data_IF_473902945574
#
_entry.id   IF_473902945574
#
_cell.length_a   1.000
_cell.length_b   1.000
_cell.length_c   1.000
_cell.angle_alpha   90.00
_cell.angle_beta   90.00
_cell.angle_gamma   90.00
#
_symmetry.space_group_name_H-M   'P 1'
#
loop_
_entity.id
_entity.type
_entity.pdbx_description
1 polymer ?
#
# COMPACT_ATOMS: atom_id res chain seq x y z
N UNK A 1 66.40 -29.41 -12.67
CA UNK A 1 64.86 -29.94 -12.15
C UNK A 1 63.97 -28.79 -12.84
N UNK A 2 62.93 -29.43 -13.85
CA UNK A 2 61.99 -28.48 -14.26
C UNK A 2 60.78 -28.12 -13.34
N UNK A 3 60.26 -26.98 -13.39
CA UNK A 3 59.05 -26.05 -13.30
C UNK A 3 57.92 -26.91 -14.26
N UNK A 4 57.13 -27.44 -13.77
CA UNK A 4 55.62 -27.00 -14.11
C UNK A 4 54.67 -26.31 -13.54
N UNK A 5 54.12 -25.66 -13.88
CA UNK A 5 53.06 -24.71 -13.42
C UNK A 5 51.85 -25.51 -13.85
N UNK A 6 50.95 -25.78 -12.81
CA UNK A 6 49.80 -26.36 -12.66
C UNK A 6 48.63 -25.42 -13.35
N UNK A 7 48.01 -25.59 -14.39
CA UNK A 7 46.60 -24.45 -14.64
C UNK A 7 45.57 -25.49 -14.03
N UNK A 8 45.12 -24.83 -13.20
CA UNK A 8 43.40 -24.89 -12.76
C UNK A 8 42.62 -24.13 -13.26
N UNK A 9 41.83 -24.18 -13.87
CA UNK A 9 40.51 -23.78 -14.61
C UNK A 9 39.59 -23.23 -13.45
N UNK A 10 39.34 -21.62 -13.74
CA UNK A 10 38.45 -20.79 -13.24
C UNK A 10 36.61 -21.62 -13.76
N UNK A 11 36.37 -22.81 -12.86
CA UNK A 11 34.92 -22.75 -13.52
C UNK A 11 33.44 -22.30 -12.67
N UNK A 12 33.12 -21.10 -13.37
CA UNK A 12 31.58 -20.63 -13.33
C UNK A 12 30.72 -20.77 -12.12
N UNK A 13 30.67 -20.34 -11.11
CA UNK A 13 28.69 -20.32 -10.78
C UNK A 13 28.23 -19.06 -10.66
N UNK A 14 27.30 -19.06 -11.52
CA UNK A 14 26.33 -18.66 -12.18
C UNK A 14 25.83 -17.43 -10.98
N UNK A 15 25.40 -16.62 -11.66
CA UNK A 15 24.43 -15.20 -10.99
C UNK A 15 23.33 -15.51 -10.97
N UNK A 16 22.52 -16.32 -10.39
CA UNK A 16 21.18 -15.96 -9.93
C UNK A 16 20.29 -14.85 -10.77
N UNK A 17 19.84 -14.83 -12.10
CA UNK A 17 19.52 -13.62 -12.76
C UNK A 17 17.59 -13.63 -11.76
N UNK A 18 17.87 -12.96 -10.83
CA UNK A 18 16.87 -12.86 -9.88
C UNK A 18 14.98 -12.61 -10.96
N UNK A 19 14.45 -13.91 -10.98
CA UNK A 19 13.19 -13.66 -12.04
C UNK A 19 12.20 -12.83 -11.55
N UNK A 20 12.29 -11.71 -12.26
CA UNK A 20 11.36 -10.65 -11.97
C UNK A 20 9.61 -11.13 -12.52
N UNK A 21 9.66 -12.01 -11.37
CA UNK A 21 7.87 -12.16 -11.03
C UNK A 21 7.18 -10.85 -11.74
N UNK A 22 6.69 -10.44 -13.13
CA UNK A 22 5.83 -9.62 -13.73
C UNK A 22 4.59 -9.68 -12.25
N UNK A 23 4.35 -8.72 -11.26
CA UNK A 23 3.40 -8.37 -10.45
C UNK A 23 2.20 -8.25 -11.64
N UNK A 24 1.64 -9.07 -12.15
CA UNK A 24 0.17 -9.13 -13.06
C UNK A 24 -0.76 -7.59 -11.87
N UNK A 25 -0.22 -6.49 -12.56
CA UNK A 25 -1.65 -5.39 -11.37
C UNK A 25 -2.89 -6.32 -10.94
N UNK A 26 -2.97 -6.26 -10.10
CA UNK A 26 -4.83 -6.85 -9.95
C UNK A 26 -5.07 -5.50 -10.24
N UNK A 27 -6.05 -5.45 -11.52
CA UNK A 27 -6.93 -4.73 -11.84
C UNK A 27 -8.19 -5.70 -11.01
N UNK A 28 -8.47 -4.26 -9.81
CA UNK A 28 -9.39 -4.53 -9.23
C UNK A 28 -10.66 -4.62 -9.89
N UNK A 29 -11.33 -6.02 -9.82
CA UNK A 29 -13.07 -5.81 -10.87
C UNK A 29 -13.66 -5.12 -9.99
N UNK A 30 -13.73 -4.22 -8.70
CA UNK A 30 -14.98 -3.35 -8.44
C UNK A 30 -14.43 -1.39 -9.02
N UNK A 31 -12.46 -1.70 -9.19
CA UNK A 31 -12.34 -0.17 -10.09
C UNK A 31 -12.84 -0.45 -11.70
N UNK A 32 -13.20 -1.40 -12.32
CA UNK A 32 -13.59 -1.53 -13.35
C UNK A 32 -15.16 -1.39 -13.59
N UNK A 33 -15.71 -2.05 -12.03
CA UNK A 33 -17.14 -1.70 -12.23
C UNK A 33 -17.49 -0.36 -12.14
N UNK A 34 -16.55 0.32 -11.42
CA UNK A 34 -17.15 1.85 -10.84
C UNK A 34 -16.73 2.48 -12.56
N UNK A 35 -15.42 2.06 -13.32
CA UNK A 35 -15.72 2.96 -14.50
C UNK A 35 -16.45 2.21 -15.50
N UNK A 36 -17.13 1.08 -15.49
CA UNK A 36 -18.17 0.41 -16.16
C UNK A 36 -19.65 1.63 -16.07
N UNK A 37 -19.82 1.79 -14.15
CA UNK A 37 -20.80 2.26 -14.07
C UNK A 37 -20.72 3.58 -14.65
N UNK A 38 -20.01 4.49 -14.35
CA UNK A 38 -19.42 5.92 -14.75
C UNK A 38 -19.69 5.98 -16.44
N UNK A 39 -19.91 5.13 -17.18
CA UNK A 39 -19.69 4.69 -18.80
C UNK A 39 -21.13 4.83 -18.77
N UNK A 40 -22.28 3.76 -18.42
CA UNK A 40 -23.44 3.65 -18.35
C UNK A 40 -24.22 4.54 -17.95
N UNK A 41 -23.82 5.49 -17.29
CA UNK A 41 -24.38 6.83 -16.24
C UNK A 41 -24.36 7.41 -17.65
N UNK A 42 -23.58 7.88 -18.46
CA UNK A 42 -23.22 8.77 -18.95
C UNK A 42 -24.10 8.50 -20.44
N UNK A 43 -23.91 7.58 -20.86
CA UNK A 43 -25.10 6.77 -21.65
C UNK A 43 -26.49 7.10 -21.78
N UNK A 44 -26.99 6.80 -20.35
CA UNK A 44 -28.04 6.63 -19.87
C UNK A 44 -28.29 8.26 -20.04
N UNK A 45 -27.61 9.00 -19.07
CA UNK A 45 -28.28 10.81 -19.43
C UNK A 45 -27.85 11.10 -20.96
N UNK A 46 -26.98 10.31 -21.83
CA UNK A 46 -27.36 11.11 -23.37
C UNK A 46 -28.88 10.38 -23.85
N UNK A 47 -29.04 9.07 -23.61
CA UNK A 47 -30.32 8.69 -24.02
C UNK A 47 -31.51 9.38 -23.28
N UNK A 48 -31.36 9.79 -22.31
CA UNK A 48 -32.40 10.83 -21.17
C UNK A 48 -32.40 12.14 -22.05
N UNK A 49 -31.28 12.66 -22.13
CA UNK A 49 -31.26 14.04 -22.91
C UNK A 49 -31.88 14.07 -23.99
N UNK A 50 -31.73 12.82 -25.52
CA UNK A 50 -32.26 12.97 -26.49
C UNK A 50 -33.80 12.68 -26.45
N UNK A 51 -34.18 12.01 -25.50
CA UNK A 51 -35.68 11.57 -25.32
C UNK A 51 -35.71 13.16 -24.66
N UNK A 52 -35.74 13.82 -23.91
CA UNK A 52 -36.15 14.63 -23.03
C UNK A 52 -36.32 15.94 -24.63
N UNK A 53 -35.36 16.30 -25.19
CA UNK A 53 -34.85 16.80 -26.07
C UNK A 53 -36.44 16.84 -27.54
N UNK A 54 -36.54 15.35 -27.74
CA UNK A 54 -37.26 15.27 -28.50
C UNK A 54 -39.10 15.54 -27.94
N UNK A 55 -39.51 15.80 -26.64
CA UNK A 55 -40.58 16.31 -26.00
C UNK A 55 -40.81 17.67 -26.03
N UNK A 56 -39.09 18.66 -25.86
CA UNK A 56 -38.98 19.93 -25.80
C UNK A 56 -40.11 20.17 -27.64
N UNK A 57 -38.93 19.43 -28.66
CA UNK A 57 -39.33 19.89 -29.81
C UNK A 57 -41.55 19.90 -30.00
N UNK A 58 -41.94 18.35 -29.41
CA UNK A 58 -43.46 18.49 -29.61
C UNK A 58 -43.88 19.14 -29.01
N UNK A 59 -43.86 20.12 -27.80
CA UNK A 59 -44.02 21.08 -27.09
C UNK A 59 -43.96 22.68 -27.80
N UNK A 60 -42.64 23.01 -27.75
CA UNK A 60 -42.18 23.73 -28.12
C UNK A 60 -41.75 24.02 -29.70
N UNK A 61 -42.70 23.36 -30.56
CA UNK A 61 -42.10 23.90 -32.14
C UNK A 61 -40.65 24.82 -31.93
N UNK A 62 -39.90 23.97 -31.17
CA UNK A 62 -38.18 24.64 -31.51
C UNK A 62 -37.64 24.65 -32.94
N UNK A 63 -36.80 25.27 -33.51
CA UNK A 63 -35.86 25.03 -34.39
C UNK A 63 -34.70 23.74 -34.83
N UNK A 64 -34.67 22.92 -35.36
CA UNK A 64 -33.80 21.91 -35.56
C UNK A 64 -32.26 21.94 -34.99
N UNK A 65 -32.13 23.38 -35.63
CA UNK A 65 -30.56 23.97 -35.16
C UNK A 65 -30.18 24.62 -33.70
N UNK A 66 -31.02 25.14 -33.07
CA UNK A 66 -31.30 25.51 -32.14
C UNK A 66 -31.12 24.57 -30.83
N UNK A 67 -31.77 23.25 -31.09
CA UNK A 67 -31.84 21.58 -30.55
C UNK A 67 -30.87 21.05 -30.16
N UNK A 68 -29.46 20.93 -31.41
CA UNK A 68 -28.51 20.62 -31.89
C UNK A 68 -27.19 21.02 -30.47
N UNK A 69 -27.74 22.96 -30.59
CA UNK A 69 -26.89 23.14 -30.07
C UNK A 69 -27.11 22.99 -28.03
N UNK A 70 -28.53 23.10 -27.78
CA UNK A 70 -28.63 22.34 -26.52
C UNK A 70 -28.29 21.35 -25.90
N UNK A 71 -28.45 20.17 -27.17
CA UNK A 71 -28.44 19.23 -26.80
C UNK A 71 -26.53 18.88 -26.35
N UNK A 72 -26.02 19.01 -27.09
CA UNK A 72 -24.53 19.24 -27.06
C UNK A 72 -23.80 19.85 -26.04
N UNK A 73 -24.49 20.99 -25.23
CA UNK A 73 -24.29 21.65 -24.36
C UNK A 73 -24.86 21.59 -23.47
N UNK A 74 -26.41 20.81 -23.24
CA UNK A 74 -26.92 20.38 -21.89
C UNK A 74 -26.06 18.33 -21.52
N UNK A 75 -26.04 17.79 -22.56
CA UNK A 75 -24.87 16.86 -22.42
C UNK A 75 -23.51 17.00 -21.56
N UNK A 76 -22.81 18.55 -22.09
CA UNK A 76 -21.71 18.66 -21.72
C UNK A 76 -21.64 18.97 -20.14
N UNK A 77 -22.54 19.33 -19.82
CA UNK A 77 -23.11 20.17 -18.55
C UNK A 77 -23.15 19.00 -17.58
N UNK A 78 -23.93 17.93 -17.61
CA UNK A 78 -24.20 16.55 -17.09
C UNK A 78 -22.91 16.09 -16.96
N UNK A 79 -22.25 15.76 -17.99
CA UNK A 79 -20.85 15.06 -17.71
C UNK A 79 -19.93 15.48 -17.18
N UNK A 80 -19.85 17.14 -16.88
CA UNK A 80 -19.06 17.86 -15.67
C UNK A 80 -19.82 17.96 -14.70
N UNK A 81 -21.38 17.96 -14.40
CA UNK A 81 -21.99 17.26 -12.71
C UNK A 81 -21.04 16.21 -12.16
N UNK A 82 -20.96 15.02 -13.13
CA UNK A 82 -21.03 13.84 -12.83
C UNK A 82 -19.77 13.92 -12.57
N UNK A 83 -18.53 14.11 -13.15
CA UNK A 83 -17.40 14.58 -12.86
C UNK A 83 -16.99 14.98 -11.48
N UNK A 84 -17.68 16.03 -11.27
CA UNK A 84 -17.36 16.37 -9.91
C UNK A 84 -18.10 16.15 -9.45
N UNK A 85 -19.55 15.37 -8.81
CA UNK A 85 -19.42 14.38 -8.20
C UNK A 85 -19.02 13.68 -7.38
N UNK A 86 -18.34 12.37 -8.54
CA UNK A 86 -17.37 11.47 -8.28
C UNK A 86 -15.78 12.30 -7.94
N UNK A 87 -15.54 13.56 -8.48
CA UNK A 87 -13.77 13.86 -7.65
C UNK A 87 -14.29 14.59 -6.29
N UNK A 88 -15.76 14.59 -6.33
CA UNK A 88 -15.89 15.61 -4.59
C UNK A 88 -15.61 14.05 -3.49
N UNK A 89 -16.82 13.24 -4.11
CA UNK A 89 -17.37 12.01 -2.94
C UNK A 89 -16.04 10.59 -3.18
N UNK A 90 -14.86 11.16 -4.00
CA UNK A 90 -13.86 9.70 -4.05
C UNK A 90 -12.67 10.74 -3.53
N UNK A 91 -12.04 11.52 -3.99
CA UNK A 91 -10.89 12.48 -3.69
C UNK A 91 -10.49 12.77 -2.46
N UNK A 92 -11.75 13.41 -1.77
CA UNK A 92 -12.10 13.57 -0.70
C UNK A 92 -11.28 12.74 0.40
N UNK A 93 -12.10 11.43 0.70
CA UNK A 93 -11.61 10.59 1.33
C UNK A 93 -9.90 10.32 1.00
N UNK A 94 -9.65 10.10 -0.07
CA UNK A 94 -7.91 10.21 -0.79
C UNK A 94 -7.27 10.81 -0.12
N UNK A 95 -7.64 12.11 -0.77
CA UNK A 95 -6.70 13.14 0.65
C UNK A 95 -6.49 13.38 1.82
N UNK A 96 -7.33 12.65 2.70
CA UNK A 96 -7.29 12.54 4.44
C UNK A 96 -6.47 11.90 4.62
N UNK A 97 -6.45 10.17 4.16
CA UNK A 97 -6.19 9.13 4.22
C UNK A 97 -4.55 9.69 3.51
N UNK A 98 -4.39 10.12 2.27
CA UNK A 98 -3.01 10.75 2.30
C UNK A 98 -2.31 11.87 2.96
N UNK A 99 -2.93 12.25 3.91
CA UNK A 99 -2.40 13.32 5.20
C UNK A 99 -2.12 12.21 5.90
N UNK A 100 -2.81 11.30 6.56
CA UNK A 100 -2.65 10.35 7.91
C UNK A 100 -1.60 9.45 7.39
N UNK A 101 -1.56 8.78 6.70
CA UNK A 101 -0.46 8.19 6.08
C UNK A 101 0.96 8.85 5.95
N UNK A 102 1.24 10.29 5.56
CA UNK A 102 2.31 10.59 5.99
C UNK A 102 2.85 11.12 7.46
N UNK A 103 1.72 10.97 8.13
CA UNK A 103 2.14 11.43 10.08
C UNK A 103 2.50 10.18 9.92
N UNK A 104 1.77 8.86 9.88
CA UNK A 104 2.73 7.44 10.00
C UNK A 104 3.59 7.38 9.66
N UNK A 105 4.18 7.54 8.22
CA UNK A 105 5.14 7.58 7.55
C UNK A 105 6.25 8.91 8.68
N UNK A 106 5.98 9.46 8.95
CA UNK A 106 7.26 10.60 10.02
C UNK A 106 7.00 9.64 10.89
N UNK A 107 6.69 8.57 11.42
CA UNK A 107 6.99 7.81 12.72
C UNK A 107 5.72 7.87 13.58
N UNK A 108 4.83 9.11 13.31
CA UNK A 108 3.72 8.97 14.74
C UNK A 108 2.52 7.99 14.41
N UNK A 109 3.05 6.25 14.63
CA UNK A 109 2.49 5.03 14.43
C UNK A 109 1.37 5.30 15.49
N UNK A 110 0.89 5.99 16.69
CA UNK A 110 -0.35 6.55 17.30
C UNK A 110 -1.63 6.84 16.56
N UNK A 111 -1.47 7.27 15.43
CA UNK A 111 -2.37 8.13 14.57
C UNK A 111 -3.00 6.29 13.46
N UNK A 112 -4.51 6.64 13.90
CA UNK A 112 -5.12 5.84 13.04
C UNK A 112 -5.91 5.98 11.89
N UNK A 113 -5.62 5.68 11.01
CA UNK A 113 -6.56 6.10 9.78
C UNK A 113 -8.28 6.27 10.04
N UNK A 114 -8.97 7.51 9.59
CA UNK A 114 -10.21 7.51 10.42
C UNK A 114 -11.20 7.34 8.56
N UNK A 115 -11.91 6.83 7.95
CA UNK A 115 -13.07 7.05 6.94
C UNK A 115 -14.54 7.36 7.86
N UNK A 116 -14.97 8.12 6.64
CA UNK A 116 -16.60 8.39 7.21
C UNK A 116 -17.15 7.16 7.16
N UNK A 117 -18.98 7.05 7.91
CA UNK A 117 -19.37 6.06 7.35
C UNK A 117 -20.27 6.17 6.32
N UNK A 118 -20.08 7.48 5.65
CA UNK A 118 -20.71 7.28 4.21
C UNK A 118 -19.71 7.24 3.10
N UNK A 119 -18.55 7.04 3.42
CA UNK A 119 -17.42 6.89 2.80
C UNK A 119 -17.83 5.31 1.73
N UNK A 120 -17.14 4.99 0.60
CA UNK A 120 -17.56 4.35 -0.30
C UNK A 120 -17.08 3.20 0.68
N UNK A 121 -17.70 2.09 0.50
CA UNK A 121 -16.95 -0.06 1.00
C UNK A 121 -15.60 0.13 0.96
N UNK A 122 -14.92 0.02 -0.25
CA UNK A 122 -13.75 0.23 -0.49
C UNK A 122 -12.59 0.96 0.56
N UNK A 123 -12.60 2.36 0.51
CA UNK A 123 -12.32 2.99 1.53
C UNK A 123 -11.70 2.61 2.50
N UNK A 124 -13.59 2.51 3.06
CA UNK A 124 -13.32 1.79 4.84
C UNK A 124 -12.21 0.73 4.98
N UNK A 125 -12.95 -0.54 4.34
CA UNK A 125 -12.24 -1.70 3.98
C UNK A 125 -10.51 -1.63 4.07
N UNK A 126 -10.15 -0.39 2.66
CA UNK A 126 -8.56 -0.11 3.08
C UNK A 126 -8.26 0.44 4.49
N UNK A 127 -9.02 1.57 5.29
CA UNK A 127 -8.54 1.80 6.10
C UNK A 127 -8.20 1.00 7.26
N UNK A 128 -9.29 0.01 7.33
CA UNK A 128 -9.00 -0.95 8.50
C UNK A 128 -8.15 -1.95 8.12
N UNK A 129 -7.91 -2.43 6.66
CA UNK A 129 -6.45 -3.20 7.11
C UNK A 129 -5.11 -2.14 7.16
N UNK A 130 -5.29 -0.83 6.29
CA UNK A 130 -4.28 -0.39 6.99
C UNK A 130 -3.67 0.02 8.80
N UNK A 131 -5.00 -0.13 9.18
CA UNK A 131 -5.11 0.00 10.65
C UNK A 131 -4.64 -0.81 11.08
N UNK A 132 -4.83 -2.47 10.44
CA UNK A 132 -4.18 -3.25 10.98
C UNK A 132 -2.94 -3.37 10.99
N UNK A 133 -2.38 -3.51 9.72
CA UNK A 133 -1.19 -3.11 9.40
C UNK A 133 -0.34 -2.52 10.24
N UNK A 134 -0.67 -1.21 10.74
CA UNK A 134 0.24 -0.30 11.20
C UNK A 134 0.21 -0.59 13.01
N UNK A 135 -1.21 -1.06 13.58
CA UNK A 135 -0.95 -2.50 15.03
C UNK A 135 -0.03 -3.46 14.85
N UNK A 136 -0.01 -4.12 13.90
CA UNK A 136 1.07 -5.16 13.72
C UNK A 136 2.62 -4.54 13.55
N UNK A 137 2.82 -3.90 12.79
CA UNK A 137 4.19 -2.84 12.95
C UNK A 137 4.34 -2.32 14.05
N UNK A 138 3.69 -1.66 14.57
CA UNK A 138 3.97 -0.95 16.31
C UNK A 138 4.21 -2.39 17.67
N UNK A 139 3.03 -3.62 17.18
CA UNK A 139 4.00 -4.30 18.00
C UNK A 139 5.14 -5.14 17.62
N UNK A 140 5.39 -5.06 16.52
CA UNK A 140 6.24 -5.53 16.16
C UNK A 140 7.65 -4.97 16.76
N UNK A 141 7.39 -3.19 16.34
CA UNK A 141 8.05 -2.43 17.04
C UNK A 141 8.62 -3.02 18.54
N UNK A 142 7.77 -2.94 19.01
CA UNK A 142 7.91 -3.50 20.59
C UNK A 142 8.41 -3.94 21.09
N UNK A 143 8.33 -5.33 20.18
CA UNK A 143 9.20 -6.59 20.65
C UNK A 143 10.63 -6.59 19.92
N UNK A 144 10.86 -5.44 19.15
CA UNK A 144 12.05 -5.33 18.17
C UNK A 144 12.98 -4.72 19.65
N UNK A 145 12.51 -3.74 20.06
CA UNK A 145 13.20 -2.48 21.03
C UNK A 145 13.12 -3.42 22.48
N UNK A 146 12.49 -4.06 22.83
CA UNK A 146 12.82 -5.61 24.35
C UNK A 146 13.96 -6.57 23.97
N UNK A 147 14.00 -6.66 22.72
CA UNK A 147 14.90 -7.53 22.13
C UNK A 147 16.43 -7.18 22.24
N UNK A 148 16.02 -5.94 21.82
CA UNK A 148 17.17 -4.52 21.73
C UNK A 148 18.03 -4.60 23.23
N UNK A 149 16.70 -4.27 23.90
CA UNK A 149 16.97 -3.81 25.55
C UNK A 149 18.03 -5.35 26.43
N UNK A 150 17.36 -6.67 25.56
CA UNK A 150 17.93 -8.11 26.44
C UNK A 150 19.18 -7.96 25.93
N UNK A 151 19.69 -7.93 24.54
CA UNK A 151 20.50 -7.91 24.31
C UNK A 151 21.59 -7.46 24.32
N UNK A 152 21.51 -5.91 24.67
CA UNK A 152 22.36 -4.88 25.28
C UNK A 152 22.82 -4.99 26.91
N UNK A 153 21.73 -5.89 27.70
CA UNK A 153 21.99 -6.26 29.04
C UNK A 153 22.63 -7.51 29.12
N UNK A 154 22.24 -8.38 27.93
CA UNK A 154 23.70 -9.67 27.93
C UNK A 154 24.38 -9.58 27.68
N UNK A 155 25.12 -8.36 26.76
CA UNK A 155 26.26 -7.67 26.10
C UNK A 155 26.78 -6.97 27.16
N UNK A 156 26.61 -5.86 28.18
CA UNK A 156 26.75 -5.65 29.18
C UNK A 156 27.58 -6.62 30.92
N UNK A 157 26.51 -7.85 30.57
CA UNK A 157 26.57 -8.65 31.42
C UNK A 157 27.91 -9.66 31.00
N UNK A 158 28.03 -9.62 29.78
CA UNK A 158 29.26 -10.85 29.26
C UNK A 158 30.74 -9.77 29.19
N UNK A 159 30.38 -8.67 28.72
CA UNK A 159 31.53 -7.56 29.27
C UNK A 159 32.16 -7.55 30.73
N UNK A 160 31.11 -7.10 31.69
CA UNK A 160 31.56 -7.68 32.84
C UNK A 160 32.28 -8.77 33.58
N UNK A 161 31.94 -10.21 32.83
CA UNK A 161 32.51 -11.20 32.85
C UNK A 161 34.10 -11.64 32.64
N UNK A 162 34.06 -10.70 31.32
CA UNK A 162 35.54 -11.13 30.59
C UNK A 162 36.17 -9.79 31.39
N UNK A 163 35.83 -8.72 32.21
CA UNK A 163 36.70 -8.28 32.81
C UNK A 163 37.49 -8.48 34.35
N UNK A 164 37.10 -9.63 34.71
CA UNK A 164 37.29 -10.68 35.88
C UNK A 164 38.47 -11.29 35.60
N UNK A 165 39.32 -11.95 36.52
CA UNK A 165 40.58 -12.19 36.30
C UNK A 165 39.73 -13.78 36.93
N UNK A 166 40.11 -14.81 35.62
CA UNK A 166 39.31 -15.94 35.89
C UNK A 166 38.29 -16.30 35.47
N UNK A 167 37.46 -15.82 34.04
CA UNK A 167 36.66 -15.97 33.61
C UNK A 167 36.24 -17.19 32.84
N UNK A 168 34.42 -17.76 32.89
CA UNK A 168 34.68 -19.56 32.47
C UNK A 168 33.99 -18.96 31.00
N UNK A 169 35.46 -19.32 29.93
CA UNK A 169 34.84 -18.82 28.23
C UNK A 169 33.77 -20.29 28.18
N UNK A 170 33.47 -21.10 28.68
CA UNK A 170 32.48 -22.22 28.19
C UNK A 170 31.12 -21.42 28.69
N UNK A 171 31.10 -21.36 29.56
CA UNK A 171 29.80 -20.81 29.86
C UNK A 171 29.50 -19.26 29.18
N UNK A 172 30.46 -18.48 29.13
CA UNK A 172 30.78 -17.22 27.70
C UNK A 172 30.08 -17.42 26.85
N UNK A 173 30.72 -18.35 26.03
CA UNK A 173 30.54 -19.15 24.47
C UNK A 173 28.55 -19.55 25.16
N UNK A 174 28.52 -20.73 25.33
CA UNK A 174 26.88 -21.30 25.56
C UNK A 174 26.01 -19.67 26.44
N UNK A 175 26.70 -18.80 27.02
CA UNK A 175 25.35 -17.36 26.63
C UNK A 175 25.25 -16.99 25.43
N UNK A 176 26.38 -16.36 24.49
CA UNK A 176 26.24 -15.93 23.44
C UNK A 176 25.52 -16.75 22.80
N UNK A 177 25.89 -17.92 21.93
CA UNK A 177 24.76 -18.88 21.60
C UNK A 177 23.18 -18.90 22.07
N UNK A 178 23.28 -18.91 22.81
CA UNK A 178 21.72 -18.45 23.32
C UNK A 178 21.06 -17.41 22.95
N UNK A 179 21.56 -16.17 23.07
CA UNK A 179 21.56 -14.81 22.56
C UNK A 179 21.51 -14.85 20.99
N UNK A 180 22.21 -15.47 20.39
CA UNK A 180 22.36 -15.33 18.77
C UNK A 180 20.59 -16.17 18.57
N UNK A 181 20.59 -17.32 18.96
CA UNK A 181 19.38 -18.36 19.10
C UNK A 181 17.87 -17.22 19.36
N UNK A 182 18.10 -16.75 20.16
CA UNK A 182 16.52 -15.90 20.42
C UNK A 182 16.85 -14.92 19.60
N UNK A 183 17.72 -14.21 18.70
CA UNK A 183 17.61 -13.10 17.60
C UNK A 183 16.96 -13.73 16.52
N UNK A 184 17.79 -14.63 16.14
CA UNK A 184 17.31 -15.90 15.13
C UNK A 184 16.03 -16.30 15.23
N UNK A 185 15.33 -16.45 16.27
CA UNK A 185 13.61 -16.82 16.08
C UNK A 185 12.74 -15.78 16.23
N UNK A 186 13.85 -14.68 16.69
CA UNK A 186 12.70 -13.74 16.27
C UNK A 186 12.79 -13.19 14.98
N UNK A 187 13.76 -12.96 14.01
CA UNK A 187 13.96 -12.68 12.94
C UNK A 187 13.24 -13.72 12.50
N UNK A 188 12.88 -15.20 12.24
CA UNK A 188 12.12 -15.68 11.58
C UNK A 188 10.22 -15.46 11.29
N UNK A 189 9.95 -14.73 13.17
CA UNK A 189 8.46 -14.61 13.44
C UNK A 189 8.16 -13.30 12.29
N UNK A 190 9.48 -12.53 11.44
CA UNK A 190 8.72 -11.96 11.05
C UNK A 190 8.79 -11.85 9.48
#
# INVERSE_FOLDING_TARGET
MKNKPVSAAGKSVGGHAAGVRKQSCFASKELQFTLAFITVISLLAGIFLQSFAGFLVSYYALHSAFLGIFLITGYAVIVVLVAVFFTHRFIGPFKRIEYEMKLVAAGELSRRLSARGNDDLHVRNFVRYVNEFIGSFEAGSAEYDKLTAAVSASLEKIRAELSKEGFDCERLKAEILSLQKEMQDVRKRW
#
